data_IF_929210039823
#
_entry.id   IF_929210039823
#
_cell.length_a   1.000
_cell.length_b   1.000
_cell.length_c   1.000
_cell.angle_alpha   90.00
_cell.angle_beta   90.00
_cell.angle_gamma   90.00
#
_symmetry.space_group_name_H-M   'P 1'
#
loop_
_entity.id
_entity.type
_entity.pdbx_description
1 polymer ?
#
# COMPACT_ATOMS: atom_id res chain seq x y z
N UNK A 1 -3.07 -6.49 13.41
CA UNK A 1 -1.67 -5.69 13.30
C UNK A 1 -0.92 -7.18 14.26
N UNK A 2 -1.04 -7.70 15.16
CA UNK A 2 -0.48 -8.52 16.34
C UNK A 2 -0.43 -9.69 16.18
N UNK A 3 -1.62 -10.15 15.53
CA UNK A 3 -1.46 -11.54 14.95
C UNK A 3 -0.89 -11.89 13.15
N UNK A 4 -0.77 -10.89 12.34
CA UNK A 4 -0.13 -10.78 11.80
C UNK A 4 1.42 -11.37 11.82
N UNK A 5 2.00 -10.36 13.15
CA UNK A 5 3.25 -10.64 13.29
C UNK A 5 3.68 -12.14 13.82
N UNK A 6 2.19 -12.01 14.85
CA UNK A 6 2.35 -13.44 15.57
C UNK A 6 2.13 -14.81 14.37
N UNK A 7 1.92 -14.51 13.48
CA UNK A 7 2.11 -15.43 12.40
C UNK A 7 2.89 -15.82 11.70
N UNK A 8 3.49 -14.76 11.31
CA UNK A 8 5.15 -14.58 10.49
C UNK A 8 6.25 -14.68 11.77
N UNK A 9 5.86 -14.53 12.58
CA UNK A 9 7.15 -15.48 13.54
C UNK A 9 7.29 -17.07 13.71
N UNK A 10 6.01 -17.24 13.90
CA UNK A 10 5.55 -19.13 14.34
C UNK A 10 5.75 -19.60 12.84
N UNK A 11 5.40 -19.10 11.58
CA UNK A 11 5.52 -19.48 10.21
C UNK A 11 7.04 -19.70 9.81
N UNK A 12 8.25 -18.81 10.86
CA UNK A 12 9.63 -18.66 10.81
C UNK A 12 9.33 -17.82 8.77
N UNK A 13 9.08 -17.12 8.84
CA UNK A 13 8.90 -16.07 7.54
C UNK A 13 9.70 -15.13 7.59
N UNK A 14 10.25 -15.18 6.79
CA UNK A 14 11.37 -13.87 6.55
C UNK A 14 10.76 -13.04 5.49
N UNK A 15 10.22 -11.72 5.67
CA UNK A 15 10.00 -10.91 4.62
C UNK A 15 10.49 -9.46 5.09
N UNK A 16 11.42 -8.88 3.08
CA UNK A 16 11.73 -8.16 3.42
C UNK A 16 11.00 -6.53 4.38
N UNK A 17 9.76 -6.75 3.10
CA UNK A 17 9.13 -5.36 3.58
C UNK A 17 7.40 -6.00 3.70
N UNK A 18 6.73 -5.54 5.14
CA UNK A 18 5.30 -5.33 5.34
C UNK A 18 4.56 -4.23 4.52
N UNK A 19 3.85 -4.52 3.67
CA UNK A 19 3.08 -3.54 2.61
C UNK A 19 1.60 -3.51 3.68
N UNK A 20 1.20 -2.38 3.76
CA UNK A 20 -0.32 -1.98 4.21
C UNK A 20 -0.64 -1.45 2.98
N UNK A 21 -2.11 -2.64 2.93
CA UNK A 21 -3.42 -2.43 1.83
C UNK A 21 -3.67 -1.69 2.46
N UNK A 22 -4.12 -0.50 1.55
CA UNK A 22 -5.53 0.48 2.10
C UNK A 22 -6.02 1.28 0.97
N UNK A 23 -6.64 0.53 0.61
CA UNK A 23 -8.00 0.41 -0.69
C UNK A 23 -9.46 0.21 -0.14
N UNK A 24 -9.93 -0.07 -1.50
CA UNK A 24 -11.56 -0.15 -1.45
C UNK A 24 -12.74 0.95 -0.52
N UNK A 25 -12.09 2.06 -0.86
CA UNK A 25 -13.18 3.00 0.16
C UNK A 25 -15.04 2.67 0.44
N UNK A 26 -15.88 2.14 0.03
CA UNK A 26 -16.43 1.88 0.60
C UNK A 26 -16.61 0.86 1.41
N UNK A 27 -15.19 0.05 2.32
CA UNK A 27 -15.04 -0.53 3.36
C UNK A 27 -14.82 0.27 4.39
N UNK A 28 -14.59 1.76 4.17
CA UNK A 28 -13.98 2.23 5.66
C UNK A 28 -14.96 3.24 5.93
N UNK A 29 -14.97 3.55 7.05
CA UNK A 29 -15.82 4.53 7.56
C UNK A 29 -15.62 5.77 7.30
N UNK A 30 -16.42 6.59 6.45
CA UNK A 30 -16.42 8.36 6.41
C UNK A 30 -15.88 9.01 7.05
N UNK A 31 -15.34 9.13 8.54
CA UNK A 31 -13.63 9.65 8.87
C UNK A 31 -12.81 9.67 9.00
N UNK A 32 -12.48 10.27 8.30
CA UNK A 32 -11.00 10.06 7.64
C UNK A 32 -9.67 10.23 9.41
N UNK A 33 -10.15 10.84 10.12
CA UNK A 33 -9.20 10.83 11.28
C UNK A 33 -9.45 9.44 11.93
N UNK A 34 -10.29 8.82 11.96
CA UNK A 34 -10.47 7.58 12.73
C UNK A 34 -9.76 6.54 11.58
N UNK A 35 -9.94 6.34 10.21
CA UNK A 35 -8.91 6.11 9.69
C UNK A 35 -7.80 5.58 9.43
N UNK A 36 -7.14 7.26 9.39
CA UNK A 36 -5.52 7.39 9.47
C UNK A 36 -5.07 6.83 11.06
N UNK A 37 -6.18 7.04 12.54
CA UNK A 37 -5.65 6.35 13.51
C UNK A 37 -5.48 4.83 13.31
N UNK A 38 -6.39 4.37 12.33
CA UNK A 38 -6.16 3.10 12.22
C UNK A 38 -5.03 2.73 11.66
N UNK A 39 -4.87 3.12 10.44
CA UNK A 39 -3.51 3.04 9.61
C UNK A 39 -1.79 2.81 10.58
N UNK A 40 -2.02 3.93 11.15
CA UNK A 40 -0.82 4.65 12.40
C UNK A 40 -0.97 3.58 13.44
N UNK A 41 -1.71 2.71 13.88
CA UNK A 41 -1.42 2.16 14.98
C UNK A 41 -1.16 0.88 14.22
N UNK A 42 -1.72 0.19 12.97
CA UNK A 42 -0.76 -0.67 12.02
C UNK A 42 0.60 -0.70 11.68
N UNK A 43 1.38 0.62 11.50
CA UNK A 43 2.40 0.95 11.44
C UNK A 43 3.09 1.17 12.32
N UNK A 44 2.71 1.58 13.47
CA UNK A 44 3.31 1.71 15.22
C UNK A 44 3.66 0.09 15.30
N UNK A 45 2.49 -0.96 14.97
CA UNK A 45 3.13 -2.12 15.45
C UNK A 45 4.09 -3.15 14.68
N UNK A 46 3.98 -2.60 13.21
CA UNK A 46 4.85 -3.64 12.84
C UNK A 46 6.47 -2.38 12.49
N UNK A 47 6.40 -1.49 13.19
CA UNK A 47 7.76 -0.74 12.95
C UNK A 47 8.71 -1.18 14.53
N UNK A 48 7.47 -0.66 15.31
CA UNK A 48 8.01 -1.58 16.56
C UNK A 48 8.35 -2.70 16.80
N UNK A 49 8.29 -3.44 16.02
CA UNK A 49 8.41 -5.37 15.97
C UNK A 49 9.77 -5.52 14.98
N UNK A 50 10.22 -4.27 14.46
CA UNK A 50 11.65 -4.64 13.50
C UNK A 50 11.36 -4.27 12.18
N UNK A 51 9.95 -4.30 11.85
CA UNK A 51 9.74 -4.69 10.53
C UNK A 51 9.91 -3.21 9.44
N UNK A 52 10.40 -3.74 8.21
CA UNK A 52 10.20 -2.38 7.34
C UNK A 52 8.71 -2.75 6.66
N UNK A 53 8.37 -1.30 6.70
CA UNK A 53 6.91 -1.42 6.16
C UNK A 53 7.19 -0.31 4.92
N UNK A 54 5.92 -0.29 3.89
CA UNK A 54 5.46 0.12 2.60
C UNK A 54 4.06 0.18 2.38
N UNK A 55 3.22 1.56 1.76
CA UNK A 55 2.10 1.16 1.56
C UNK A 55 1.73 0.98 0.03
N UNK A 56 0.83 0.18 -0.16
CA UNK A 56 0.02 -0.40 -1.25
C UNK A 56 -1.58 0.68 -1.14
N UNK A 57 -1.46 1.31 -2.61
CA UNK A 57 -2.76 2.42 -2.78
C UNK A 57 -2.57 3.26 -4.05
N UNK A 58 -3.96 3.43 -4.31
CA UNK A 58 -4.31 4.31 -5.11
C UNK A 58 -4.54 5.47 -4.93
N UNK A 59 -4.20 6.72 -5.80
CA UNK A 59 -4.11 7.88 -5.22
C UNK A 59 -6.02 8.34 -4.80
N UNK A 60 -6.82 7.69 -5.79
CA UNK A 60 -7.97 7.74 -5.50
C UNK A 60 -8.70 7.03 -3.87
N UNK A 61 -8.44 6.03 -3.90
CA UNK A 61 -8.17 5.11 -2.21
C UNK A 61 -7.80 5.78 -1.20
N UNK A 62 -6.32 6.36 -1.50
CA UNK A 62 -5.16 7.36 -0.30
C UNK A 62 -6.43 8.60 0.06
N UNK A 63 -6.81 9.41 -0.69
CA UNK A 63 -7.98 10.96 -0.83
C UNK A 63 -9.15 11.01 0.01
N UNK A 64 -9.69 9.44 -0.25
CA UNK A 64 -10.80 9.41 0.12
C UNK A 64 -10.63 8.68 1.31
N UNK A 65 -9.99 7.75 1.76
CA UNK A 65 -9.57 6.87 3.10
C UNK A 65 -9.08 7.65 4.02
N UNK A 66 -7.82 8.24 3.74
CA UNK A 66 -7.51 9.46 4.66
C UNK A 66 -7.07 10.93 4.40
N UNK A 67 -8.23 11.15 3.24
CA UNK A 67 -8.16 12.62 3.18
C UNK A 67 -6.75 13.06 2.40
N UNK A 68 -6.98 13.84 1.23
CA UNK A 68 -6.03 15.00 0.13
C UNK A 68 -4.69 15.36 0.91
N UNK A 69 -5.31 16.35 2.20
CA UNK A 69 -4.03 16.93 2.79
C UNK A 69 -2.99 15.68 3.97
N UNK A 70 -3.42 14.04 4.00
CA UNK A 70 -2.69 13.89 4.71
C UNK A 70 -1.58 12.87 4.29
N UNK A 71 -0.15 13.25 4.73
CA UNK A 71 0.91 13.23 3.82
C UNK A 71 1.59 12.68 4.79
N UNK A 72 1.24 11.97 5.91
CA UNK A 72 2.20 10.80 6.86
C UNK A 72 2.59 9.57 5.93
N UNK A 73 3.15 8.35 5.86
CA UNK A 73 3.60 8.00 5.17
C UNK A 73 4.67 8.07 3.78
N UNK A 74 4.76 9.12 3.39
CA UNK A 74 5.50 9.66 2.26
C UNK A 74 6.91 9.85 2.28
N UNK A 75 7.49 9.21 3.66
CA UNK A 75 8.54 8.90 3.56
C UNK A 75 9.05 7.45 3.35
N UNK A 76 7.82 6.84 3.60
CA UNK A 76 8.23 4.96 3.10
C UNK A 76 7.85 4.73 1.68
N UNK A 77 8.27 3.71 1.33
CA UNK A 77 8.01 3.27 -0.12
C UNK A 77 6.98 3.09 -0.14
N UNK A 78 6.18 3.63 -1.72
CA UNK A 78 4.70 3.58 -2.11
C UNK A 78 5.13 2.29 -3.11
N UNK A 79 3.68 1.35 -3.44
CA UNK A 79 3.58 0.75 -4.11
C UNK A 79 2.09 1.06 -4.55
N UNK A 80 2.28 1.75 -5.96
CA UNK A 80 0.99 2.61 -6.46
C UNK A 80 -0.03 1.78 -7.17
N UNK A 81 -1.16 1.51 -7.23
CA UNK A 81 -2.37 1.21 -7.75
C UNK A 81 -2.74 2.12 -8.73
N UNK A 82 -2.13 1.86 -9.93
CA UNK A 82 -3.18 2.52 -11.07
C UNK A 82 -2.92 1.58 -12.12
N UNK A 83 -4.33 1.13 -12.63
CA UNK A 83 -4.53 -0.21 -14.07
C UNK A 83 -4.43 0.52 -15.08
N UNK A 84 -3.40 1.31 -15.31
CA UNK A 84 -3.05 1.80 -16.89
C UNK A 84 -2.63 1.43 -17.87
N UNK A 85 -2.32 -0.10 -17.96
CA UNK A 85 -1.45 -1.10 -18.29
C UNK A 85 -0.44 -0.93 -19.29
N UNK A 86 0.11 0.42 -18.37
CA UNK A 86 1.72 0.54 -18.65
C UNK A 86 2.88 0.12 -17.31
N UNK A 87 3.85 -0.78 -18.15
CA UNK A 87 4.81 -1.27 -17.33
C UNK A 87 6.00 -0.03 -17.22
N UNK A 88 5.68 0.70 -16.75
CA UNK A 88 6.53 1.64 -15.76
C UNK A 88 6.13 2.35 -14.43
N UNK A 89 7.10 3.20 -13.90
CA UNK A 89 6.80 4.56 -12.63
C UNK A 89 5.75 5.54 -12.95
N UNK A 90 6.05 6.13 -14.38
CA UNK A 90 5.65 7.67 -14.75
C UNK A 90 4.55 7.93 -15.21
N UNK A 91 3.89 6.95 -16.17
CA UNK A 91 2.90 7.13 -17.15
C UNK A 91 1.40 7.10 -16.23
N UNK A 92 1.06 8.41 -16.13
CA UNK A 92 -0.14 8.37 -15.80
C UNK A 92 -0.05 9.16 -14.25
N UNK A 93 1.34 9.07 -13.21
CA UNK A 93 1.78 9.58 -12.24
C UNK A 93 1.45 11.06 -11.73
N UNK A 94 0.82 11.16 -10.71
CA UNK A 94 0.56 12.53 -9.81
C UNK A 94 0.67 12.25 -8.55
N UNK A 95 1.59 13.80 -8.07
CA UNK A 95 2.35 13.16 -6.94
C UNK A 95 0.70 13.64 -5.72
N UNK A 96 0.60 12.88 -5.01
CA UNK A 96 -0.46 12.32 -3.39
C UNK A 96 0.00 12.05 -2.13
N UNK A 97 -0.32 12.44 -1.16
CA UNK A 97 -0.14 11.52 -0.18
C UNK A 97 1.08 12.54 0.84
N UNK A 98 1.54 13.17 -0.42
CA UNK A 98 3.31 13.86 0.00
C UNK A 98 4.19 12.61 -1.00
N UNK A 99 3.81 11.73 -1.37
CA UNK A 99 4.51 10.68 -2.19
C UNK A 99 5.00 12.30 -3.37
N UNK A 100 6.04 11.40 -4.01
CA UNK A 100 6.66 12.18 -4.96
C UNK A 100 7.16 11.17 -6.36
N UNK A 101 7.41 10.14 -6.18
CA UNK A 101 7.30 8.78 -6.80
C UNK A 101 7.23 7.71 -6.04
N UNK A 102 6.50 6.66 -7.05
CA UNK A 102 6.16 5.60 -6.25
C UNK A 102 7.61 4.30 -6.39
N UNK A 103 7.68 3.36 -5.40
CA UNK A 103 8.49 2.31 -5.67
C UNK A 103 8.38 1.04 -6.46
N UNK A 104 6.74 0.96 -6.30
CA UNK A 104 5.96 -0.17 -6.87
C UNK A 104 5.37 0.33 -7.78
N UNK A 105 5.20 -0.61 -8.69
CA UNK A 105 3.76 0.18 -9.37
C UNK A 105 2.61 -1.82 -10.14
N UNK A 106 2.14 -1.15 -9.22
CA UNK A 106 0.91 -2.41 -10.23
C UNK A 106 -0.18 -1.48 -11.53
N UNK A 107 0.09 -2.46 -12.95
CA UNK A 107 -0.52 -1.70 -13.59
C UNK A 107 -1.57 -2.53 -14.17
N UNK A 108 -2.12 -3.25 -14.07
CA UNK A 108 -2.94 -4.45 -14.02
C UNK A 108 -3.59 -5.31 -12.67
N UNK A 109 -4.79 -5.99 -13.18
CA UNK A 109 -5.27 -6.83 -11.93
C UNK A 109 -5.15 -8.04 -12.72
N UNK A 110 -5.43 -8.65 -13.55
CA UNK A 110 -5.32 -9.91 -14.31
C UNK A 110 -4.91 -10.45 -15.75
N UNK A 111 -3.70 -10.01 -15.36
CA UNK A 111 -2.96 -10.80 -16.06
C UNK A 111 -2.66 -11.97 -16.33
N UNK A 112 -2.62 -12.83 -17.67
CA UNK A 112 -2.76 -14.31 -17.71
C UNK A 112 -1.61 -14.44 -18.76
N UNK A 113 -0.50 -15.36 -18.34
CA UNK A 113 0.33 -15.62 -18.94
C UNK A 113 0.36 -17.42 -18.20
N UNK A 114 1.05 -18.19 -18.84
CA UNK A 114 1.30 -19.64 -18.71
C UNK A 114 0.84 -20.21 -17.77
N UNK A 115 -0.30 -19.97 -17.96
CA UNK A 115 -1.63 -20.71 -17.14
C UNK A 115 -1.57 -20.41 -15.54
N UNK A 116 -1.51 -18.99 -15.48
CA UNK A 116 -1.52 -18.32 -14.46
C UNK A 116 -2.30 -16.88 -14.65
N UNK A 117 -3.03 -16.58 -13.25
CA UNK A 117 -3.57 -15.05 -13.75
C UNK A 117 -2.86 -14.78 -12.19
N UNK A 118 -2.62 -13.37 -12.37
CA UNK A 118 -1.60 -12.60 -11.33
C UNK A 118 -1.78 -10.92 -11.60
N UNK A 119 -1.91 -10.20 -10.73
CA UNK A 119 -1.39 -9.01 -11.11
C UNK A 119 -0.05 -8.56 -11.19
N UNK A 120 0.37 -7.72 -12.34
CA UNK A 120 1.84 -7.40 -12.86
C UNK A 120 1.99 -6.32 -11.96
N UNK A 121 3.09 -6.25 -11.59
CA UNK A 121 4.10 -5.00 -10.88
C UNK A 121 5.27 -4.80 -11.62
N UNK A 122 5.80 -3.42 -11.99
CA UNK A 122 7.08 -3.22 -12.03
C UNK A 122 7.49 -2.18 -10.98
N UNK A 123 8.70 -2.09 -10.92
CA UNK A 123 9.89 -1.56 -9.75
C UNK A 123 10.88 -0.85 -10.54
#
# INVERSE_FOLDING_TARGET
MTNTINALKAAKVQIGTLWFDVENPPAWPTNVATNRKFVEDMANVAINAGYKIGIYTGAYAWNTICGSSYTSYSSYPLWWANYNKKADLTTGWKNFGGWTKATIHQYDQNHSANGLIFDPNVK
#
